data_IF_381066463560
#
_entry.id   IF_381066463560
#
_cell.length_a   1.000
_cell.length_b   1.000
_cell.length_c   1.000
_cell.angle_alpha   90.00
_cell.angle_beta   90.00
_cell.angle_gamma   90.00
#
_symmetry.space_group_name_H-M   'P 1'
#
loop_
_entity.id
_entity.type
_entity.pdbx_description
1 polymer ?
#
# COMPACT_ATOMS: atom_id res chain seq x y z
N UNK A 1 -26.66 14.31 -14.70
CA UNK A 1 -26.33 13.01 -15.25
C UNK A 1 -24.92 13.31 -15.67
N UNK A 2 -24.32 14.14 -16.16
CA UNK A 2 -23.02 14.41 -15.98
C UNK A 2 -22.52 15.13 -14.88
N UNK A 3 -22.74 15.65 -14.18
CA UNK A 3 -22.37 16.25 -12.69
C UNK A 3 -22.02 14.41 -12.14
N UNK A 4 -22.77 13.73 -12.02
CA UNK A 4 -23.01 12.49 -11.10
C UNK A 4 -21.42 11.73 -11.85
N UNK A 5 -21.56 11.32 -13.02
CA UNK A 5 -20.21 10.81 -13.59
C UNK A 5 -19.17 11.64 -13.09
N UNK A 6 -18.82 13.16 -13.06
CA UNK A 6 -17.63 13.62 -12.60
C UNK A 6 -17.70 13.38 -10.96
N UNK A 7 -18.76 13.76 -10.02
CA UNK A 7 -18.59 13.17 -8.76
C UNK A 7 -17.99 11.21 -8.64
N UNK A 8 -18.12 10.42 -9.39
CA UNK A 8 -17.90 8.99 -9.74
C UNK A 8 -16.53 9.21 -10.11
N UNK A 9 -16.01 9.75 -10.61
CA UNK A 9 -14.59 10.41 -10.90
C UNK A 9 -13.89 10.65 -9.84
N UNK A 10 -14.30 11.91 -8.86
CA UNK A 10 -13.50 12.33 -8.07
C UNK A 10 -13.82 11.29 -6.61
N UNK A 11 -14.59 10.70 -6.45
CA UNK A 11 -15.19 9.79 -5.76
C UNK A 11 -13.69 8.45 -5.73
N UNK A 12 -13.70 7.72 -7.16
CA UNK A 12 -12.42 7.07 -7.82
C UNK A 12 -11.18 7.29 -7.01
N UNK A 13 -10.92 8.80 -7.22
CA UNK A 13 -9.48 9.35 -7.30
C UNK A 13 -9.03 9.48 -5.49
N UNK A 14 -10.46 9.82 -4.69
CA UNK A 14 -10.53 10.41 -3.44
C UNK A 14 -10.38 8.77 -2.60
N UNK A 15 -10.87 7.89 -3.31
CA UNK A 15 -10.53 6.13 -2.90
C UNK A 15 -9.21 5.93 -2.89
N UNK A 16 -8.67 6.25 -4.00
CA UNK A 16 -7.59 5.58 -4.64
C UNK A 16 -6.09 6.33 -3.29
N UNK A 17 -7.05 7.63 -3.59
CA UNK A 17 -5.88 8.25 -2.08
C UNK A 17 -6.11 7.92 -0.66
N UNK A 18 -7.33 7.33 0.03
CA UNK A 18 -7.43 7.12 1.12
C UNK A 18 -6.81 5.52 1.19
N UNK A 19 -7.10 4.54 0.16
CA UNK A 19 -6.59 3.18 0.21
C UNK A 19 -5.25 3.07 0.24
N UNK A 20 -4.12 3.89 -0.43
CA UNK A 20 -2.92 4.15 -0.56
C UNK A 20 -2.26 4.69 0.82
N UNK A 21 -3.01 5.55 1.56
CA UNK A 21 -2.96 5.56 2.75
C UNK A 21 -3.03 4.85 4.27
N UNK A 22 -3.89 3.91 3.21
CA UNK A 22 -4.30 2.79 4.39
C UNK A 22 -3.77 1.62 4.82
N UNK A 23 -2.77 1.41 2.85
CA UNK A 23 -1.84 0.26 3.02
C UNK A 23 -0.48 0.68 3.63
N UNK A 24 -0.08 2.27 3.32
CA UNK A 24 0.95 2.93 3.65
C UNK A 24 0.76 2.63 5.79
N UNK A 25 -0.53 3.23 6.05
CA UNK A 25 -0.29 2.94 7.74
C UNK A 25 -0.04 1.20 7.95
N UNK A 26 -0.71 0.56 7.47
CA UNK A 26 -0.36 -1.22 7.47
C UNK A 26 1.12 -1.59 7.82
N UNK A 27 1.79 -0.51 6.65
CA UNK A 27 3.09 -1.00 6.30
C UNK A 27 3.13 -2.50 5.05
N UNK A 28 1.91 -2.25 4.31
CA UNK A 28 2.09 -3.45 3.66
C UNK A 28 2.37 -3.01 2.16
N UNK A 29 2.93 -1.98 2.38
CA UNK A 29 4.24 -0.91 1.72
C UNK A 29 5.82 -1.04 1.60
N UNK A 30 6.14 -2.23 1.57
CA UNK A 30 7.37 -2.86 2.15
C UNK A 30 8.05 -1.87 1.00
N UNK A 31 8.90 -1.44 1.36
CA UNK A 31 9.92 -0.10 0.35
C UNK A 31 11.99 -1.04 0.74
N UNK A 32 11.82 -2.22 1.52
CA UNK A 32 12.96 -3.21 1.48
C UNK A 32 12.40 -4.18 0.86
N UNK A 33 13.50 -4.67 -0.25
CA UNK A 33 13.91 -5.59 -0.80
C UNK A 33 14.47 -7.01 -0.58
N UNK A 34 14.68 -7.22 1.12
CA UNK A 34 14.68 -7.87 2.14
C UNK A 34 13.66 -8.51 2.79
N UNK A 35 13.67 -9.74 3.03
CA UNK A 35 13.13 -10.40 4.00
C UNK A 35 13.17 -9.91 5.92
N UNK A 36 12.53 -9.27 6.27
CA UNK A 36 12.23 -8.85 7.77
C UNK A 36 12.06 -10.57 8.75
N UNK A 37 12.98 -10.27 9.87
CA UNK A 37 12.54 -11.94 10.51
C UNK A 37 12.55 -11.05 11.88
N UNK A 38 10.88 -11.44 12.50
CA UNK A 38 10.97 -10.75 13.54
C UNK A 38 11.10 -12.23 15.15
N UNK A 39 12.09 -11.96 15.47
CA UNK A 39 12.33 -12.62 16.96
C UNK A 39 11.98 -12.69 18.38
N UNK A 40 11.21 -13.53 18.75
CA UNK A 40 11.04 -13.37 20.06
C UNK A 40 11.44 -14.11 20.96
N UNK A 41 11.99 -13.99 21.51
CA UNK A 41 12.79 -14.50 22.98
C UNK A 41 12.22 -15.24 24.01
N UNK A 42 12.04 -16.04 24.92
CA UNK A 42 11.84 -16.71 25.84
C UNK A 42 12.29 -15.79 27.43
N UNK A 43 12.89 -14.66 26.91
CA UNK A 43 13.84 -13.84 28.40
C UNK A 43 14.20 -12.81 27.45
N UNK A 44 14.66 -12.06 28.48
CA UNK A 44 15.70 -10.92 27.74
C UNK A 44 16.78 -10.70 27.85
N UNK A 45 17.13 -10.48 26.70
CA UNK A 45 18.95 -10.41 26.56
C UNK A 45 19.12 -8.18 26.57
N UNK A 46 20.19 -8.38 26.56
CA UNK A 46 20.75 -7.05 26.67
C UNK A 46 20.89 -6.67 25.00
N UNK A 47 21.12 -5.23 24.72
CA UNK A 47 21.45 -4.61 23.60
C UNK A 47 22.93 -5.08 23.39
N UNK A 48 23.55 -4.73 24.27
CA UNK A 48 25.33 -5.29 24.20
C UNK A 48 25.73 -6.32 23.40
N UNK A 49 24.50 -7.41 24.53
CA UNK A 49 25.12 -8.76 23.77
C UNK A 49 24.12 -9.38 22.53
N UNK A 50 23.10 -8.92 22.13
CA UNK A 50 22.30 -8.93 21.23
C UNK A 50 23.36 -8.06 20.22
N UNK A 51 23.98 -7.14 20.24
CA UNK A 51 24.72 -6.58 19.37
C UNK A 51 26.55 -7.45 19.00
N UNK A 52 27.31 -7.79 19.93
CA UNK A 52 27.94 -9.16 19.99
C UNK A 52 27.36 -10.35 19.27
N UNK A 53 26.08 -10.73 19.28
CA UNK A 53 25.64 -11.75 18.19
C UNK A 53 25.62 -11.34 16.46
N UNK A 54 25.14 -10.02 16.75
CA UNK A 54 24.63 -9.54 15.26
C UNK A 54 25.89 -9.50 14.62
N UNK A 55 26.80 -9.25 15.36
CA UNK A 55 28.09 -8.89 14.77
C UNK A 55 28.75 -10.25 14.29
N UNK A 56 28.64 -11.58 14.97
CA UNK A 56 29.00 -13.08 15.17
C UNK A 56 28.21 -13.73 13.71
N UNK A 57 27.39 -13.19 13.61
CA UNK A 57 26.32 -13.35 12.88
C UNK A 57 26.12 -13.05 10.93
N UNK A 58 27.43 -11.68 11.38
CA UNK A 58 26.69 -10.69 10.23
C UNK A 58 25.43 -10.13 10.09
N UNK A 59 24.43 -10.23 10.66
CA UNK A 59 23.50 -10.13 10.70
C UNK A 59 23.11 -8.58 10.78
N UNK A 60 22.00 -7.54 10.17
CA UNK A 60 21.55 -6.26 10.66
C UNK A 60 20.43 -6.21 11.78
N UNK A 61 20.35 -6.15 13.14
CA UNK A 61 19.19 -6.17 13.98
C UNK A 61 18.58 -4.75 13.92
N UNK A 62 17.45 -4.66 14.02
CA UNK A 62 16.55 -3.35 14.29
C UNK A 62 15.85 -3.39 15.08
N UNK A 63 16.09 -2.85 16.47
CA UNK A 63 14.92 -2.87 17.47
C UNK A 63 14.36 -1.59 17.40
N UNK A 64 12.90 -1.94 17.58
CA UNK A 64 11.43 -0.87 16.61
C UNK A 64 11.04 -0.23 17.87
N UNK A 65 11.43 1.01 18.36
CA UNK A 65 10.33 1.69 19.74
C UNK A 65 9.36 2.57 18.63
N UNK A 66 8.01 2.43 19.36
CA UNK A 66 6.98 3.31 19.19
C UNK A 66 6.56 4.08 20.51
N UNK A 67 6.69 5.59 20.00
CA UNK A 67 6.01 6.22 21.32
C UNK A 67 4.50 7.32 20.96
N UNK A 68 3.92 6.92 21.00
CA UNK A 68 2.28 8.05 20.75
C UNK A 68 2.80 9.24 21.77
N UNK A 69 2.64 10.05 20.92
CA UNK A 69 3.17 11.61 21.59
C UNK A 69 1.79 12.43 21.69
N UNK A 70 1.19 12.26 20.39
CA UNK A 70 -0.33 12.90 21.11
C UNK A 70 -1.29 12.32 19.77
N UNK A 71 -2.39 12.14 19.94
CA UNK A 71 -3.51 11.69 19.03
C UNK A 71 -2.88 12.15 17.26
N UNK A 72 -2.57 11.57 16.56
CA UNK A 72 -2.39 11.12 15.51
C UNK A 72 -0.63 11.69 15.31
N UNK A 73 -0.36 11.56 16.08
CA UNK A 73 1.43 12.04 16.43
C UNK A 73 2.09 10.55 16.66
N UNK A 74 2.74 10.32 15.92
CA UNK A 74 3.47 8.84 16.09
C UNK A 74 4.76 8.77 15.82
N UNK A 75 5.68 9.21 16.94
CA UNK A 75 7.34 8.69 16.60
C UNK A 75 7.96 7.63 16.69
N UNK A 76 8.69 7.09 15.50
CA UNK A 76 8.84 5.06 15.67
C UNK A 76 10.61 5.62 15.98
N UNK A 77 11.05 5.28 16.40
CA UNK A 77 12.76 5.05 16.66
C UNK A 77 12.99 3.66 16.24
N UNK A 78 13.66 3.34 15.24
CA UNK A 78 14.69 2.06 14.84
C UNK A 78 15.73 2.10 15.09
N UNK A 79 16.64 1.43 16.31
CA UNK A 79 18.00 1.72 16.13
C UNK A 79 18.09 0.27 16.02
N UNK A 80 19.29 0.25 14.85
CA UNK A 80 20.27 -0.66 14.41
C UNK A 80 21.51 -1.10 14.99
N UNK A 81 21.64 -2.11 15.46
CA UNK A 81 22.90 -3.22 15.72
C UNK A 81 23.40 -3.59 14.58
N UNK A 82 24.81 -3.49 14.72
CA UNK A 82 25.46 -3.87 13.55
C UNK A 82 25.38 -3.63 12.04
N UNK A 83 24.57 -2.21 11.85
CA UNK A 83 24.22 -1.84 10.37
C UNK A 83 25.68 -1.45 9.54
N UNK A 84 25.28 -1.62 8.57
CA UNK A 84 26.14 -1.69 7.04
C UNK A 84 26.82 -0.17 7.41
N UNK A 85 28.23 -0.60 6.37
CA UNK A 85 28.67 0.59 5.96
C UNK A 85 28.38 2.00 5.79
N UNK A 86 27.39 1.42 4.91
CA UNK A 86 26.16 2.80 3.74
C UNK A 86 24.77 3.13 4.81
N UNK A 87 25.06 2.51 6.23
CA UNK A 87 23.67 3.00 6.70
C UNK A 87 24.25 4.87 7.58
N UNK A 88 22.90 5.30 7.45
CA UNK A 88 22.92 6.68 7.74
C UNK A 88 21.73 7.10 8.60
N UNK A 89 22.06 7.91 9.74
CA UNK A 89 21.56 7.73 10.92
C UNK A 89 20.54 9.42 10.36
N UNK A 90 19.77 9.78 10.80
CA UNK A 90 18.76 10.53 10.86
C UNK A 90 17.40 10.28 10.57
N UNK A 91 16.30 11.57 10.30
CA UNK A 91 15.17 11.42 10.29
C UNK A 91 14.97 10.49 9.14
N UNK A 92 13.53 9.84 8.57
CA UNK A 92 13.59 9.30 7.61
C UNK A 92 12.40 9.80 6.82
N UNK A 93 11.51 10.36 5.26
CA UNK A 93 10.76 10.44 4.61
C UNK A 93 9.61 9.78 5.76
N UNK A 94 8.35 10.13 5.62
CA UNK A 94 7.38 9.51 5.41
C UNK A 94 5.87 10.28 4.79
N UNK A 95 4.96 9.62 4.31
CA UNK A 95 3.77 10.28 3.71
C UNK A 95 2.91 10.45 4.71
N UNK A 96 2.99 10.49 6.32
CA UNK A 96 2.17 11.20 7.36
C UNK A 96 2.89 11.95 7.46
N UNK A 97 2.43 13.75 7.75
CA UNK A 97 2.93 14.47 8.17
C UNK A 97 3.43 14.58 9.36
N UNK A 98 2.79 13.94 10.23
CA UNK A 98 2.79 14.04 11.78
C UNK A 98 3.90 12.76 12.50
N UNK A 99 3.83 11.96 11.45
CA UNK A 99 5.08 10.70 11.72
C UNK A 99 6.27 11.45 11.87
N UNK A 100 6.97 10.77 12.98
CA UNK A 100 8.38 10.49 12.96
C UNK A 100 9.03 9.70 13.27
N UNK A 101 10.06 8.92 11.94
CA UNK A 101 10.75 8.27 11.86
C UNK A 101 11.98 7.92 11.98
N UNK A 102 12.94 8.09 13.15
CA UNK A 102 14.28 8.21 13.18
C UNK A 102 15.37 7.01 13.24
N UNK A 103 15.89 7.10 12.42
CA UNK A 103 16.95 5.92 12.24
C UNK A 103 18.20 6.66 13.26
N UNK A 104 18.52 5.68 14.17
CA UNK A 104 19.78 5.54 14.88
C UNK A 104 20.60 4.35 15.18
N UNK A 105 21.88 4.32 15.19
CA UNK A 105 22.79 3.25 15.65
C UNK A 105 22.75 2.98 17.51
N UNK A 106 22.75 1.87 17.51
CA UNK A 106 22.81 1.60 18.83
C UNK A 106 23.68 2.75 19.69
N UNK A 107 23.32 3.14 20.89
CA UNK A 107 24.61 3.19 22.06
C UNK A 107 24.91 2.68 22.99
N UNK A 108 25.81 1.85 22.87
CA UNK A 108 26.49 1.11 23.91
C UNK A 108 26.42 1.33 25.17
N UNK A 109 26.08 2.43 25.55
CA UNK A 109 26.34 3.42 26.86
C UNK A 109 24.75 2.46 27.56
N UNK A 110 23.89 2.72 27.04
CA UNK A 110 22.76 2.17 26.80
C UNK A 110 22.45 0.89 27.25
N UNK A 111 22.50 0.01 28.37
CA UNK A 111 22.33 -1.33 28.43
C UNK A 111 20.50 -1.64 28.53
N UNK A 112 20.27 -1.93 27.29
CA UNK A 112 18.38 -2.23 27.41
C UNK A 112 18.19 -3.20 27.37
N UNK A 113 16.85 -3.81 28.09
CA UNK A 113 16.77 -4.98 27.94
C UNK A 113 15.78 -4.97 26.80
N UNK A 114 16.30 -6.78 25.80
CA UNK A 114 15.14 -6.75 24.93
C UNK A 114 14.86 -7.75 24.50
N UNK A 115 13.27 -8.26 24.40
CA UNK A 115 12.35 -9.44 23.97
C UNK A 115 12.38 -9.31 22.22
N UNK A 116 12.07 -8.34 22.20
CA UNK A 116 11.71 -8.63 20.51
C UNK A 116 12.18 -7.76 19.79
N UNK A 117 12.64 -8.39 18.52
CA UNK A 117 13.56 -7.71 17.73
C UNK A 117 13.31 -8.40 16.25
N UNK A 118 13.53 -7.18 14.98
CA UNK A 118 13.97 -7.19 14.04
C UNK A 118 15.19 -8.15 12.91
N UNK A 119 15.29 -8.65 12.54
CA UNK A 119 16.40 -8.95 11.70
C UNK A 119 15.98 -8.52 10.30
N UNK A 120 16.52 -7.92 9.30
CA UNK A 120 16.19 -7.78 7.59
C UNK A 120 17.48 -7.98 7.25
N UNK A 121 17.55 -9.44 6.27
CA UNK A 121 18.74 -10.20 5.71
C UNK A 121 17.76 -10.89 4.73
N UNK A 122 18.37 -11.14 3.74
CA UNK A 122 18.30 -11.65 2.31
C UNK A 122 18.53 -13.16 2.48
N UNK A 123 19.69 -13.03 3.26
CA UNK A 123 20.74 -14.69 2.96
C UNK A 123 20.52 -15.24 4.23
N UNK A 124 19.27 -16.42 4.24
CA UNK A 124 18.65 -17.41 4.98
C UNK A 124 20.15 -18.17 6.55
N UNK A 125 21.33 -18.35 5.71
CA UNK A 125 22.08 -18.82 6.04
C UNK A 125 23.06 -17.90 7.10
N UNK A 126 22.70 -16.43 7.10
CA UNK A 126 23.27 -16.03 8.36
C UNK A 126 21.72 -15.87 9.04
N UNK A 127 20.79 -15.70 8.92
CA UNK A 127 19.65 -16.09 9.75
C UNK A 127 19.52 -17.44 10.52
N UNK A 128 20.11 -18.25 9.76
CA UNK A 128 20.53 -19.48 10.40
C UNK A 128 21.55 -19.57 11.34
N UNK A 129 22.25 -19.18 11.42
CA UNK A 129 23.60 -18.71 11.87
C UNK A 129 23.30 -18.14 13.22
N UNK A 130 22.61 -17.16 13.44
CA UNK A 130 22.17 -16.27 14.16
C UNK A 130 21.33 -17.10 15.19
N UNK A 131 20.12 -17.68 14.78
CA UNK A 131 19.43 -18.68 15.42
C UNK A 131 19.98 -19.59 16.47
N UNK A 132 21.40 -20.20 15.94
CA UNK A 132 22.03 -21.55 16.47
C UNK A 132 22.67 -20.76 17.49
N UNK A 133 23.52 -19.26 17.50
CA UNK A 133 23.58 -18.80 18.26
C UNK A 133 23.27 -18.39 19.78
N UNK A 134 21.39 -18.05 19.32
CA UNK A 134 20.93 -17.52 20.50
C UNK A 134 20.00 -18.89 20.87
N UNK A 135 20.18 -19.92 20.50
CA UNK A 135 19.99 -21.54 21.21
C UNK A 135 21.25 -22.24 21.79
N UNK A 136 22.73 -22.10 21.39
CA UNK A 136 23.43 -21.98 22.17
C UNK A 136 23.47 -21.30 23.65
N UNK A 137 22.93 -20.00 23.94
CA UNK A 137 22.63 -19.44 24.88
C UNK A 137 21.66 -19.61 25.88
N UNK A 138 21.01 -20.97 25.34
CA UNK A 138 19.51 -21.39 25.94
C UNK A 138 18.27 -20.28 25.92
N UNK A 139 18.41 -19.45 24.56
CA UNK A 139 16.79 -18.64 24.24
C UNK A 139 16.45 -19.56 23.64
N UNK A 140 14.78 -19.63 23.61
CA UNK A 140 13.94 -20.22 23.21
C UNK A 140 13.53 -18.96 22.00
N UNK A 141 13.47 -19.51 21.02
CA UNK A 141 13.38 -17.92 19.68
C UNK A 141 11.94 -18.72 18.84
N UNK A 142 10.98 -18.02 18.99
CA UNK A 142 9.97 -17.78 18.03
C UNK A 142 10.54 -16.90 16.77
N UNK A 143 10.23 -17.16 15.68
CA UNK A 143 10.34 -16.44 14.61
C UNK A 143 9.54 -16.34 13.32
N UNK A 144 8.82 -15.00 13.04
CA UNK A 144 7.64 -14.99 12.54
C UNK A 144 8.77 -14.29 10.98
N UNK A 145 8.37 -14.43 9.58
CA UNK A 145 9.12 -14.35 8.49
C UNK A 145 8.19 -13.16 7.93
N UNK A 146 8.36 -12.12 7.95
CA UNK A 146 7.33 -11.02 7.05
C UNK A 146 8.19 -11.34 5.13
N UNK A 147 8.11 -11.81 4.01
CA UNK A 147 8.74 -11.65 3.09
C UNK A 147 7.97 -10.24 2.30
N UNK A 148 8.99 -9.85 1.71
CA UNK A 148 8.58 -8.31 0.91
C UNK A 148 7.74 -8.50 -0.33
N UNK A 149 6.67 -8.52 -0.12
CA UNK A 149 5.84 -8.89 -1.26
C UNK A 149 5.85 -7.57 -2.03
N UNK A 150 6.19 -7.91 -3.50
CA UNK A 150 6.02 -6.78 -4.09
C UNK A 150 4.85 -6.47 -3.95
N UNK A 151 4.48 -5.03 -4.09
CA UNK A 151 3.30 -4.15 -4.16
C UNK A 151 2.54 -4.55 -5.70
N UNK A 152 1.97 -5.47 -5.60
CA UNK A 152 0.80 -6.79 -7.31
C UNK A 152 -0.30 -7.06 -6.77
N UNK A 153 -0.71 -7.04 -7.91
CA UNK A 153 -2.65 -7.59 -8.27
C UNK A 153 -2.67 -7.74 -6.79
N UNK A 154 -2.08 -9.24 -6.35
CA UNK A 154 -2.86 -10.17 -5.56
C UNK A 154 -2.96 -9.19 -4.27
N UNK A 155 -2.30 -8.23 -3.89
CA UNK A 155 -2.45 -7.29 -2.35
C UNK A 155 -3.79 -7.21 -2.67
N UNK A 156 -3.99 -6.23 -3.81
CA UNK A 156 -5.31 -5.68 -3.70
C UNK A 156 -6.19 -6.03 -3.88
N UNK A 157 -6.30 -7.95 -3.90
CA UNK A 157 -7.50 -8.98 -3.53
C UNK A 157 -7.46 -9.74 -2.54
N UNK A 158 -6.38 -9.37 -1.51
CA UNK A 158 -6.85 -9.83 -0.24
C UNK A 158 -8.08 -9.36 0.47
N UNK A 159 -8.98 -10.32 1.39
CA UNK A 159 -10.00 -10.61 1.37
C UNK A 159 -10.76 -9.25 1.88
N UNK A 160 -9.97 -8.72 2.95
CA UNK A 160 -10.20 -6.74 3.19
C UNK A 160 -10.26 -5.83 2.55
N UNK A 161 -9.49 -5.72 1.17
CA UNK A 161 -9.41 -5.31 -0.11
C UNK A 161 -10.05 -5.78 -1.18
N UNK A 162 -10.84 -6.78 -1.24
CA UNK A 162 -11.81 -7.25 -2.32
C UNK A 162 -12.85 -6.61 -2.02
N UNK A 163 -13.79 -6.74 -0.69
CA UNK A 163 -15.01 -5.61 -0.17
C UNK A 163 -14.97 -4.43 -0.82
N UNK A 164 -13.71 -3.58 -0.71
CA UNK A 164 -14.13 -2.54 -1.00
C UNK A 164 -14.02 -2.34 -2.91
N UNK A 165 -13.48 -3.30 -3.53
CA UNK A 165 -13.67 -3.40 -4.92
C UNK A 165 -15.07 -3.79 -4.92
N UNK A 166 -15.46 -4.39 -4.50
CA UNK A 166 -17.31 -4.88 -5.00
C UNK A 166 -18.11 -4.09 -4.44
N UNK A 167 -17.47 -3.46 -3.63
CA UNK A 167 -18.70 -1.89 -3.59
C UNK A 167 -18.68 -0.94 -4.62
N UNK A 168 -16.90 -0.99 -5.21
CA UNK A 168 -17.03 0.51 -6.36
C UNK A 168 -17.19 -0.54 -7.37
N UNK A 169 -17.59 -2.00 -7.47
CA UNK A 169 -18.22 -2.41 -8.92
C UNK A 169 -19.66 -2.03 -8.40
N UNK A 170 -19.86 -2.59 -7.60
CA UNK A 170 -21.21 -2.43 -7.49
C UNK A 170 -22.22 -1.03 -7.36
N UNK A 171 -21.27 -0.04 -7.40
CA UNK A 171 -21.72 1.46 -7.12
C UNK A 171 -21.83 1.75 -8.58
N UNK A 172 -20.67 1.59 -9.66
CA UNK A 172 -20.34 1.66 -10.93
C UNK A 172 -21.37 0.87 -12.03
N UNK A 173 -22.16 0.07 -11.40
CA UNK A 173 -22.88 -0.84 -12.47
C UNK A 173 -24.11 -0.24 -11.85
N UNK A 174 -24.23 -0.02 -10.73
CA UNK A 174 -26.05 1.28 -10.52
C UNK A 174 -25.72 2.43 -11.13
N UNK A 175 -24.79 2.87 -10.75
CA UNK A 175 -24.69 4.44 -12.02
C UNK A 175 -24.73 3.82 -13.32
N UNK A 176 -24.41 3.09 -14.20
CA UNK A 176 -24.56 2.95 -15.23
C UNK A 176 -25.67 2.72 -15.71
N UNK A 177 -26.49 1.51 -14.91
CA UNK A 177 -28.03 1.15 -15.21
C UNK A 177 -28.71 2.35 -14.65
N UNK A 178 -28.58 3.14 -13.91
CA UNK A 178 -29.39 4.53 -13.66
C UNK A 178 -29.34 5.10 -14.91
N UNK A 179 -27.87 5.45 -15.79
CA UNK A 179 -28.18 6.43 -16.76
C UNK A 179 -28.88 5.86 -17.94
N UNK A 180 -28.95 4.52 -18.02
CA UNK A 180 -29.64 3.78 -19.20
C UNK A 180 -31.14 4.08 -19.23
N UNK A 181 -31.62 3.53 -17.54
CA UNK A 181 -33.05 4.01 -17.68
C UNK A 181 -33.14 5.57 -17.88
N UNK A 182 -32.38 6.54 -17.56
CA UNK A 182 -32.93 8.23 -17.07
C UNK A 182 -32.57 8.38 -18.69
N UNK A 183 -32.03 7.84 -20.04
CA UNK A 183 -31.77 7.93 -21.12
C UNK A 183 -32.53 7.13 -21.99
N UNK A 184 -33.13 6.19 -21.51
CA UNK A 184 -34.19 5.25 -22.41
C UNK A 184 -35.19 6.05 -23.37
N UNK A 185 -35.22 7.20 -23.43
CA UNK A 185 -36.26 7.69 -24.32
C UNK A 185 -35.34 8.86 -25.68
N UNK A 186 -33.82 9.15 -25.30
CA UNK A 186 -33.27 9.21 -25.85
C UNK A 186 -32.84 8.31 -26.94
N UNK A 187 -32.27 7.17 -25.91
CA UNK A 187 -31.83 5.72 -26.75
C UNK A 187 -32.88 5.12 -27.67
N UNK A 188 -34.51 5.41 -27.29
CA UNK A 188 -35.61 5.04 -28.21
C UNK A 188 -35.36 5.86 -29.60
N UNK A 189 -35.33 7.19 -29.56
CA UNK A 189 -35.27 7.89 -30.35
C UNK A 189 -33.93 7.51 -31.40
N UNK A 190 -33.25 7.39 -31.08
CA UNK A 190 -31.74 6.84 -31.48
C UNK A 190 -31.74 5.63 -32.48
N UNK A 191 -32.37 4.75 -32.03
CA UNK A 191 -32.71 3.04 -32.50
C UNK A 191 -34.00 3.73 -33.58
N UNK A 192 -35.00 4.75 -33.11
CA UNK A 192 -35.63 4.99 -34.00
C UNK A 192 -35.04 5.58 -35.63
N UNK A 193 -33.89 6.10 -35.44
CA UNK A 193 -32.64 6.97 -36.82
C UNK A 193 -32.20 5.71 -37.17
N UNK A 194 -32.06 4.75 -36.86
CA UNK A 194 -31.35 3.50 -37.29
C UNK A 194 -29.99 3.17 -36.85
N UNK A 195 -29.73 3.90 -35.51
CA UNK A 195 -28.80 3.71 -34.79
C UNK A 195 -28.84 1.86 -34.22
N UNK A 196 -27.87 1.09 -34.37
CA UNK A 196 -27.76 0.21 -33.81
C UNK A 196 -27.54 0.11 -32.35
N UNK A 197 -27.41 -1.34 -31.60
CA UNK A 197 -27.28 -0.83 -30.22
C UNK A 197 -25.54 -0.63 -30.00
N UNK A 198 -24.92 -1.54 -30.66
CA UNK A 198 -23.40 -1.57 -30.41
C UNK A 198 -22.86 0.31 -30.87
N UNK A 199 -23.56 1.18 -31.46
CA UNK A 199 -22.83 2.32 -31.55
C UNK A 199 -23.65 3.61 -30.75
N UNK A 200 -24.91 2.97 -30.54
CA UNK A 200 -25.52 3.95 -28.81
C UNK A 200 -24.11 3.30 -27.90
N UNK A 201 -23.87 2.14 -27.45
CA UNK A 201 -23.14 2.15 -26.05
C UNK A 201 -22.01 2.76 -26.47
N UNK A 202 -21.32 2.73 -27.55
CA UNK A 202 -19.91 3.48 -27.64
C UNK A 202 -20.36 4.82 -27.15
N UNK A 203 -21.14 5.21 -28.04
CA UNK A 203 -21.33 6.95 -27.64
C UNK A 203 -21.22 7.01 -25.81
N UNK A 204 -22.31 6.07 -25.53
CA UNK A 204 -22.78 6.34 -24.06
C UNK A 204 -21.18 6.36 -23.20
N UNK A 205 -20.65 5.17 -23.40
CA UNK A 205 -19.06 4.77 -23.01
C UNK A 205 -18.32 5.76 -23.05
N UNK A 206 -18.36 6.76 -24.50
CA UNK A 206 -17.56 7.64 -24.63
C UNK A 206 -17.63 8.26 -23.30
N UNK A 207 -18.75 9.03 -23.77
CA UNK A 207 -19.46 10.12 -22.50
C UNK A 207 -18.89 9.73 -20.83
N UNK A 208 -19.28 8.70 -20.38
CA UNK A 208 -19.08 7.90 -19.01
C UNK A 208 -18.01 8.39 -19.08
N UNK A 209 -17.02 7.57 -19.68
CA UNK A 209 -15.54 7.65 -19.73
C UNK A 209 -14.54 8.58 -19.39
N UNK A 210 -15.14 9.72 -20.34
CA UNK A 210 -14.82 11.36 -20.33
C UNK A 210 -15.00 11.96 -19.48
N UNK A 211 -16.29 12.00 -18.83
CA UNK A 211 -16.82 12.45 -17.28
C UNK A 211 -16.14 11.75 -15.88
N UNK A 212 -15.77 10.53 -16.29
CA UNK A 212 -15.68 10.24 -14.77
C UNK A 212 -13.26 10.15 -14.83
N UNK A 213 -13.24 9.64 -15.92
CA UNK A 213 -11.94 9.31 -16.23
C UNK A 213 -10.95 10.77 -15.86
N UNK A 214 -11.60 11.43 -16.34
CA UNK A 214 -10.61 13.14 -16.95
C UNK A 214 -10.69 13.90 -15.42
N UNK A 215 -11.83 13.93 -14.34
CA UNK A 215 -11.58 13.96 -12.88
C UNK A 215 -10.52 13.38 -12.14
N UNK A 216 -10.79 11.87 -12.41
CA UNK A 216 -9.81 11.06 -11.51
C UNK A 216 -8.55 11.94 -11.70
N UNK A 217 -8.08 11.81 -13.13
CA UNK A 217 -6.63 11.45 -13.46
C UNK A 217 -6.44 12.70 -13.24
N UNK A 218 -6.79 13.82 -12.89
CA UNK A 218 -6.08 15.25 -12.50
C UNK A 218 -6.17 15.09 -10.82
N UNK A 219 -7.20 14.81 -10.44
CA UNK A 219 -6.81 14.42 -8.51
C UNK A 219 -5.51 13.51 -8.48
N UNK A 220 -5.44 12.53 -9.45
CA UNK A 220 -4.76 11.49 -9.01
C UNK A 220 -2.90 12.50 -9.25
N UNK A 221 -2.80 13.19 -10.03
CA UNK A 221 -1.62 13.84 -10.67
C UNK A 221 -1.34 14.47 -9.24
N UNK A 222 -2.53 15.81 -9.14
CA UNK A 222 -2.22 16.28 -7.76
C UNK A 222 -1.80 15.94 -6.59
N UNK A 223 -2.25 14.72 -6.58
CA UNK A 223 -1.82 13.61 -5.22
C UNK A 223 -0.68 13.12 -5.36
N UNK A 224 -0.01 12.64 -6.48
CA UNK A 224 1.05 12.35 -6.98
C UNK A 224 2.04 13.45 -6.58
N UNK A 225 2.10 14.86 -6.99
CA UNK A 225 2.87 15.86 -6.45
C UNK A 225 3.08 15.87 -4.94
N UNK A 226 2.04 16.04 -4.15
CA UNK A 226 1.65 15.58 -2.77
C UNK A 226 2.97 14.25 -2.20
N UNK A 227 3.09 13.34 -3.02
CA UNK A 227 3.61 12.32 -2.11
C UNK A 227 4.67 12.95 -2.52
N UNK A 228 5.44 12.92 -3.78
CA UNK A 228 6.66 13.71 -4.16
C UNK A 228 7.27 14.97 -3.39
N UNK A 229 6.63 15.21 -2.93
CA UNK A 229 7.21 16.14 -1.40
C UNK A 229 7.30 15.63 -0.12
N UNK A 230 6.48 14.54 0.06
CA UNK A 230 6.56 14.23 1.03
C UNK A 230 7.75 12.82 1.37
N UNK A 231 7.40 11.85 0.25
CA UNK A 231 8.25 10.53 0.43
C UNK A 231 8.21 10.11 -1.15
N UNK A 232 9.58 10.66 -2.02
CA UNK A 232 9.71 9.84 -3.41
C UNK A 232 10.02 8.57 -3.63
N UNK A 233 10.13 7.71 -2.48
CA UNK A 233 10.21 6.28 -2.61
C UNK A 233 9.15 5.84 -2.65
N UNK A 234 7.98 6.36 -2.60
CA UNK A 234 6.34 5.61 -2.38
C UNK A 234 5.36 6.20 -3.72
N UNK A 235 6.50 7.20 -4.36
CA UNK A 235 6.00 7.62 -5.52
C UNK A 235 5.43 6.53 -6.85
N UNK A 236 6.40 5.28 -6.48
CA UNK A 236 5.98 4.27 -7.52
C UNK A 236 4.95 3.32 -7.56
N UNK A 237 4.72 3.58 -6.12
CA UNK A 237 3.94 2.45 -5.53
C UNK A 237 2.34 3.12 -5.68
N UNK A 238 2.26 4.35 -5.12
CA UNK A 238 1.27 4.88 -5.62
C UNK A 238 0.74 5.34 -7.39
N UNK A 239 1.76 4.92 -8.38
CA UNK A 239 1.00 5.30 -9.74
C UNK A 239 1.58 3.50 -10.24
N UNK A 240 1.71 3.02 -9.79
CA UNK A 240 1.27 1.49 -9.46
C UNK A 240 -0.04 1.24 -9.28
N UNK A 241 -0.49 1.74 -8.09
CA UNK A 241 -1.77 1.47 -7.42
C UNK A 241 -2.68 2.16 -8.37
N UNK A 242 -2.46 3.58 -8.80
CA UNK A 242 -3.49 4.19 -9.92
C UNK A 242 -3.67 3.39 -10.91
N UNK A 243 -2.79 2.64 -11.64
CA UNK A 243 -2.57 2.27 -12.86
C UNK A 243 -3.83 0.45 -12.72
N UNK A 244 -3.29 -0.10 -11.50
CA UNK A 244 -4.28 -1.19 -11.29
C UNK A 244 -5.87 -0.70 -11.14
N UNK A 245 -6.14 0.41 -10.30
CA UNK A 245 -7.48 0.96 -10.17
C UNK A 245 -7.87 1.49 -11.57
N UNK A 246 -7.31 2.21 -12.24
CA UNK A 246 -8.08 2.41 -13.97
C UNK A 246 -8.38 1.30 -14.80
N UNK A 247 -7.33 0.42 -14.77
CA UNK A 247 -6.98 -0.88 -15.24
C UNK A 247 -8.93 -1.34 -14.48
N UNK A 248 -8.90 -1.76 -13.66
CA UNK A 248 -9.91 -2.43 -12.59
C UNK A 248 -11.56 -1.59 -13.42
N UNK A 249 -11.27 -0.14 -13.32
CA UNK A 249 -12.59 0.13 -14.03
C UNK A 249 -12.78 0.79 -15.25
N UNK A 250 -11.62 0.42 -16.00
CA UNK A 250 -11.57 0.21 -17.77
C UNK A 250 -12.36 -1.11 -18.17
N UNK A 251 -12.15 -2.26 -17.11
CA UNK A 251 -13.42 -3.53 -17.24
C UNK A 251 -14.13 -3.02 -17.04
N UNK A 252 -14.37 -2.56 -15.51
CA UNK A 252 -15.89 -2.56 -15.44
C UNK A 252 -16.59 -1.84 -16.37
N UNK A 253 -16.22 -0.73 -17.29
CA UNK A 253 -16.85 0.24 -17.84
C UNK A 253 -17.01 -0.88 -19.00
N UNK A 254 -16.02 -1.58 -19.65
CA UNK A 254 -16.18 -2.52 -21.12
C UNK A 254 -17.11 -3.31 -20.43
N UNK A 255 -17.56 -3.96 -19.48
CA UNK A 255 -18.54 -4.56 -19.55
C UNK A 255 -20.10 -4.64 -19.53
N UNK A 256 -19.92 -2.98 -19.17
CA UNK A 256 -21.10 -2.27 -19.11
C UNK A 256 -21.62 -1.83 -20.19
N UNK A 257 -20.44 -1.42 -21.48
CA UNK A 257 -20.60 -1.38 -22.59
C UNK A 257 -21.46 -2.96 -23.30
N UNK A 258 -20.79 -4.12 -23.03
CA UNK A 258 -21.03 -5.46 -23.56
C UNK A 258 -22.48 -5.33 -23.27
N UNK A 259 -22.92 -5.35 -22.13
CA UNK A 259 -24.50 -5.21 -21.27
C UNK A 259 -25.42 -4.69 -21.96
N UNK A 260 -24.75 -3.40 -22.21
CA UNK A 260 -25.84 -2.11 -22.94
C UNK A 260 -26.47 -2.33 -24.81
N UNK A 261 -25.03 -3.13 -25.12
CA UNK A 261 -25.32 -3.70 -26.32
C UNK A 261 -26.24 -5.26 -26.86
N UNK A 262 -26.68 -5.37 -25.59
CA UNK A 262 -27.80 -6.76 -25.78
C UNK A 262 -28.68 -6.16 -25.77
N UNK A 263 -29.08 -5.03 -24.82
CA UNK A 263 -30.53 -4.60 -24.94
C UNK A 263 -30.60 -3.21 -25.68
#
# INVERSE_FOLDING_TARGET
MKRLFHLIGIFVALFSVLFFFYLADKKDIITTTENEYTFQLSKYITNTHLEKLAQKSDVTIQLKEFQNVSLGHTKMTITFLNPGKDFKEGRRPSVFPKEKIIYQRSDQKKNQKVQFFSAVESNQKKIAKLKKLLKEEKFQVETDVTTPTPFGAVMLFNTLNAQFFVQIFLLAIFCIASYYVHRSKEIGILKLNGWNNVRISIRIFKMIFYHTIIPAIILMALFSIYILKMDQSMILTYLRLCIYISIFLSVVYGLALIVGSVF
#
